data_IF_757280353008
#
_entry.id   IF_757280353008
#
_cell.length_a   1.000
_cell.length_b   1.000
_cell.length_c   1.000
_cell.angle_alpha   90.00
_cell.angle_beta   90.00
_cell.angle_gamma   90.00
#
_symmetry.space_group_name_H-M   'P 1'
#
loop_
_entity.id
_entity.type
_entity.pdbx_description
1 polymer ?
#
# COMPACT_ATOMS: atom_id res chain seq x y z
N UNK A 1 10.69 21.93 -5.96
CA UNK A 1 8.79 22.11 -6.08
C UNK A 1 9.07 23.29 -4.76
N UNK A 2 8.00 24.27 -5.01
CA UNK A 2 8.00 24.78 -4.17
C UNK A 2 6.77 24.86 -2.74
N UNK A 3 6.83 25.22 -1.74
CA UNK A 3 6.25 24.87 -0.33
C UNK A 3 3.91 24.88 -0.58
N UNK A 4 4.08 25.28 -1.43
CA UNK A 4 2.87 25.62 -1.87
C UNK A 4 1.85 24.44 -3.22
N UNK A 5 3.46 24.10 -3.48
CA UNK A 5 2.46 22.70 -4.70
C UNK A 5 2.58 21.57 -3.92
N UNK A 6 3.24 21.56 -2.73
CA UNK A 6 3.49 20.30 -2.12
C UNK A 6 2.20 20.49 -1.43
N UNK A 7 1.72 21.09 -0.77
CA UNK A 7 0.13 21.45 0.07
C UNK A 7 -0.48 21.40 -0.80
N UNK A 8 -0.56 21.70 -1.75
CA UNK A 8 -1.62 20.97 -2.67
C UNK A 8 -1.31 19.74 -3.17
N UNK A 9 -0.33 19.44 -3.66
CA UNK A 9 -0.04 18.01 -3.81
C UNK A 9 -0.22 16.90 -2.31
N UNK A 10 -0.43 17.48 -1.38
CA UNK A 10 -0.95 16.89 -0.39
C UNK A 10 -2.17 16.75 -0.34
N UNK A 11 -2.85 17.96 -0.20
CA UNK A 11 -4.76 18.18 -0.49
C UNK A 11 -5.52 17.34 -1.26
N UNK A 12 -4.74 17.21 -2.68
CA UNK A 12 -4.69 16.41 -3.76
C UNK A 12 -5.13 15.10 -3.20
N UNK A 13 -3.89 14.28 -2.43
CA UNK A 13 -3.85 13.11 -2.34
C UNK A 13 -4.85 12.62 -1.26
N UNK A 14 -5.12 13.48 -0.32
CA UNK A 14 -5.99 13.53 0.81
C UNK A 14 -7.60 13.45 0.29
N UNK A 15 -7.88 14.21 -0.73
CA UNK A 15 -9.18 14.12 -1.23
C UNK A 15 -9.33 13.07 -2.01
N UNK A 16 -8.37 12.51 -2.54
CA UNK A 16 -8.79 11.39 -3.79
C UNK A 16 -8.57 10.16 -2.71
N UNK A 17 -8.34 10.20 -1.88
CA UNK A 17 -8.22 8.54 -1.32
C UNK A 17 -9.53 8.39 -0.78
N UNK A 18 -10.23 6.94 -1.16
CA UNK A 18 -11.52 6.13 -0.98
C UNK A 18 -11.36 5.53 0.29
N UNK A 19 -12.18 5.01 1.35
CA UNK A 19 -12.43 4.43 2.74
C UNK A 19 -13.44 3.54 2.00
N UNK A 20 -13.49 2.31 1.60
CA UNK A 20 -14.47 1.58 0.75
C UNK A 20 -14.62 0.55 2.00
N UNK A 21 -14.12 0.03 2.94
CA UNK A 21 -14.81 -0.52 4.46
C UNK A 21 -14.00 -0.05 5.50
N UNK A 22 -14.96 0.18 6.79
CA UNK A 22 -14.21 0.27 8.34
C UNK A 22 -15.23 -0.82 8.98
N UNK A 23 -14.47 -1.58 9.96
CA UNK A 23 -15.17 -2.14 11.05
C UNK A 23 -14.84 -1.02 12.61
N UNK A 24 -14.47 -0.09 12.29
CA UNK A 24 -14.03 1.00 13.57
C UNK A 24 -13.05 0.80 13.54
N UNK A 25 -12.30 0.06 13.10
CA UNK A 25 -10.41 0.02 13.29
C UNK A 25 -9.81 1.32 12.80
N UNK A 26 -10.09 2.17 12.15
CA UNK A 26 -10.06 3.39 11.48
C UNK A 26 -10.63 4.37 12.37
N UNK A 27 -10.30 5.73 12.92
CA UNK A 27 -9.03 6.07 13.03
C UNK A 27 -8.26 5.04 13.65
N UNK A 28 -6.96 4.87 13.65
CA UNK A 28 -5.98 4.06 15.21
C UNK A 28 -6.19 4.77 16.31
N UNK A 29 -6.33 4.15 17.16
CA UNK A 29 -5.92 4.72 18.80
C UNK A 29 -4.73 4.47 19.16
N UNK A 30 -3.68 5.45 19.07
CA UNK A 30 -2.67 5.38 19.95
C UNK A 30 -2.47 5.14 21.16
N UNK A 31 -3.47 5.40 21.71
CA UNK A 31 -3.62 4.52 23.09
C UNK A 31 -3.05 3.20 23.18
N UNK A 32 -4.22 2.57 22.42
CA UNK A 32 -4.26 0.70 22.25
C UNK A 32 -3.41 0.67 20.99
N UNK A 33 -2.59 0.60 20.24
CA UNK A 33 -1.94 0.78 18.93
C UNK A 33 -0.56 1.10 19.37
N UNK A 34 0.49 0.28 19.77
CA UNK A 34 1.41 0.38 20.18
C UNK A 34 2.76 0.28 18.79
N UNK A 35 2.20 -0.84 18.14
CA UNK A 35 3.40 -1.99 17.33
C UNK A 35 2.70 -1.90 15.72
N UNK A 36 2.98 -1.10 14.90
CA UNK A 36 2.11 -1.42 13.13
C UNK A 36 3.28 -1.79 12.62
N UNK A 37 2.99 -3.22 11.85
CA UNK A 37 3.41 -3.84 10.92
C UNK A 37 3.38 -3.30 9.62
N UNK A 38 3.90 -2.48 8.87
CA UNK A 38 3.83 -1.88 7.66
C UNK A 38 4.19 -2.90 6.53
N UNK A 39 3.18 -3.62 5.69
CA UNK A 39 3.68 -5.15 4.88
C UNK A 39 3.08 -4.76 3.17
N UNK A 40 4.34 -4.89 2.39
CA UNK A 40 3.54 -5.60 0.88
C UNK A 40 4.81 -4.32 0.09
N UNK A 41 4.49 -5.27 -1.36
CA UNK A 41 5.34 -4.35 -2.14
C UNK A 41 5.25 -3.13 -2.74
N UNK A 42 4.12 -2.39 -2.29
CA UNK A 42 3.61 -0.89 -2.82
C UNK A 42 4.29 -0.01 -0.91
N UNK A 43 4.80 -0.90 -0.36
CA UNK A 43 4.98 0.04 0.88
C UNK A 43 5.95 1.18 1.11
N UNK A 44 6.97 1.06 0.28
CA UNK A 44 8.27 1.60 0.20
C UNK A 44 8.70 1.62 -1.62
N UNK A 45 7.56 1.35 -2.44
CA UNK A 45 7.41 1.92 -3.77
C UNK A 45 6.96 3.73 -3.77
N UNK A 46 8.14 4.30 -4.98
CA UNK A 46 7.69 5.29 -5.42
C UNK A 46 6.67 5.07 -6.81
N UNK A 47 7.16 4.24 -7.64
CA UNK A 47 6.31 3.48 -8.57
C UNK A 47 4.50 3.99 -8.43
N UNK A 48 4.73 2.92 -7.18
CA UNK A 48 3.48 2.92 -6.82
C UNK A 48 2.49 4.21 -6.10
N UNK A 49 3.04 5.67 -6.41
CA UNK A 49 2.64 6.72 -5.22
C UNK A 49 2.29 7.87 -7.55
N UNK A 50 2.79 7.08 -8.87
CA UNK A 50 2.98 7.82 -9.65
C UNK A 50 2.17 6.54 -10.78
N UNK A 51 1.26 7.36 -11.46
CA UNK A 51 0.51 6.90 -12.50
C UNK A 51 1.11 7.06 -13.95
N UNK A 52 0.92 6.40 -15.35
CA UNK A 52 1.06 6.89 -16.20
C UNK A 52 1.67 8.33 -16.10
N UNK A 53 2.69 9.10 -17.30
CA UNK A 53 2.73 10.30 -17.57
C UNK A 53 2.87 11.11 -16.51
N UNK A 54 3.67 10.68 -15.74
CA UNK A 54 3.95 11.25 -14.42
C UNK A 54 5.19 12.62 -14.42
N UNK A 55 5.53 13.63 -13.80
CA UNK A 55 6.38 14.48 -13.77
C UNK A 55 7.44 14.05 -12.42
N UNK A 56 8.62 14.72 -12.49
CA UNK A 56 9.37 13.83 -10.99
C UNK A 56 9.56 14.84 -10.44
N UNK A 57 8.89 14.49 -8.95
CA UNK A 57 8.94 15.10 -7.86
C UNK A 57 10.66 15.55 -7.48
N UNK A 58 10.83 16.17 -6.80
CA UNK A 58 12.30 16.60 -5.75
C UNK A 58 11.94 15.80 -4.53
N UNK A 59 11.01 14.86 -4.11
CA UNK A 59 10.86 14.08 -2.79
C UNK A 59 9.57 13.40 -3.16
N UNK A 60 9.73 12.44 -2.89
CA UNK A 60 8.42 11.26 -2.72
C UNK A 60 8.12 10.99 -0.98
N UNK A 61 7.25 10.89 -0.15
CA UNK A 61 6.72 9.98 0.80
C UNK A 61 6.32 8.78 0.45
N UNK A 62 6.86 8.19 0.99
CA UNK A 62 6.17 6.53 1.05
C UNK A 62 5.20 6.10 1.80
N UNK A 63 4.42 5.30 1.03
CA UNK A 63 3.04 4.85 2.80
C UNK A 63 4.24 4.75 3.52
N UNK A 64 5.49 3.68 4.00
CA UNK A 64 5.81 3.48 5.01
C UNK A 64 6.37 4.43 5.83
N UNK A 65 7.17 5.63 4.92
CA UNK A 65 7.89 6.72 5.59
C UNK A 65 6.62 7.81 6.22
N UNK A 66 5.85 8.00 5.33
CA UNK A 66 4.33 8.89 6.17
C UNK A 66 4.12 8.23 7.33
N UNK A 67 4.08 6.79 7.57
CA UNK A 67 3.48 5.94 8.87
C UNK A 67 4.37 6.68 10.02
N UNK A 68 5.64 6.25 9.10
CA UNK A 68 6.93 6.37 9.90
C UNK A 68 7.05 7.84 10.96
N UNK A 69 6.55 8.41 9.76
CA UNK A 69 7.14 10.17 10.51
C UNK A 69 5.43 10.61 11.21
N UNK A 70 4.35 9.85 11.31
CA UNK A 70 3.24 10.33 11.75
C UNK A 70 3.16 9.17 13.02
N UNK A 71 3.29 8.52 13.01
CA UNK A 71 3.14 7.48 14.29
C UNK A 71 4.80 7.28 15.61
N UNK A 72 4.36 7.42 16.52
CA UNK A 72 5.16 7.78 17.77
C UNK A 72 5.75 6.45 18.25
N UNK A 73 5.04 5.42 18.07
CA UNK A 73 4.85 3.65 18.24
C UNK A 73 6.11 3.10 17.26
N UNK A 74 5.94 2.13 17.24
CA UNK A 74 7.24 0.94 16.92
C UNK A 74 6.37 0.99 15.46
N UNK A 75 7.09 0.74 14.26
CA UNK A 75 6.95 0.11 12.73
C UNK A 75 7.68 -0.89 12.81
N UNK A 76 7.04 -2.19 12.21
CA UNK A 76 7.97 -3.08 11.69
C UNK A 76 7.65 -3.24 10.38
N UNK A 77 8.34 -3.46 9.57
CA UNK A 77 8.20 -3.54 8.16
C UNK A 77 8.83 -4.74 7.67
N UNK A 78 7.93 -5.17 6.64
CA UNK A 78 8.22 -6.27 5.92
C UNK A 78 7.84 -6.43 4.54
N UNK A 79 8.40 -6.17 2.87
CA UNK A 79 7.90 -6.18 2.05
C UNK A 79 7.10 -7.47 1.66
N UNK A 80 7.22 -8.68 2.27
CA UNK A 80 6.01 -9.54 1.93
C UNK A 80 6.26 -10.24 0.56
N UNK A 81 6.72 -9.81 -0.58
CA UNK A 81 6.03 -10.04 -2.31
C UNK A 81 6.71 -9.55 -3.02
N UNK A 82 7.25 -9.74 -3.75
CA UNK A 82 7.47 -8.85 -4.98
C UNK A 82 5.95 -8.39 -5.39
N UNK A 83 5.56 -7.57 -6.29
CA UNK A 83 4.80 -6.65 -6.80
C UNK A 83 3.79 -7.91 -8.17
N UNK A 84 4.07 -8.22 -8.88
CA UNK A 84 3.52 -9.45 -9.45
C UNK A 84 3.61 -10.62 -10.20
N UNK A 85 5.37 -11.38 -9.55
CA UNK A 85 5.81 -12.21 -9.54
C UNK A 85 6.74 -12.97 -8.40
N UNK A 86 7.16 -14.20 -8.22
CA UNK A 86 7.54 -15.16 -7.21
C UNK A 86 9.29 -14.67 -7.26
N UNK A 87 9.70 -14.03 -6.48
CA UNK A 87 11.11 -13.61 -6.55
C UNK A 87 12.29 -14.26 -5.64
N UNK A 88 13.11 -15.03 -6.96
CA UNK A 88 13.70 -15.93 -6.08
C UNK A 88 15.41 -15.43 -6.79
N UNK A 89 16.37 -15.12 -5.91
CA UNK A 89 17.58 -14.25 -6.39
C UNK A 89 18.68 -14.71 -5.13
N UNK A 90 19.66 -15.50 -5.68
CA UNK A 90 20.82 -15.66 -4.71
C UNK A 90 20.83 -16.84 -3.85
N UNK A 91 20.24 -16.98 -2.19
CA UNK A 91 20.32 -18.08 -1.56
C UNK A 91 19.09 -17.91 -1.08
N UNK A 92 17.67 -17.04 -1.71
CA UNK A 92 16.60 -16.96 -1.28
C UNK A 92 15.94 -17.55 -2.03
N UNK A 93 14.68 -18.42 -1.29
CA UNK A 93 14.05 -19.63 -1.61
C UNK A 93 12.20 -18.79 -2.00
N UNK A 94 11.70 -19.58 -2.77
CA UNK A 94 10.35 -18.96 -2.85
C UNK A 94 9.57 -19.05 -1.88
N UNK A 95 8.57 -17.82 -1.21
CA UNK A 95 8.10 -17.99 -0.28
C UNK A 95 8.82 -17.37 1.10
N UNK A 96 9.79 -16.94 0.76
CA UNK A 96 10.80 -16.65 2.14
C UNK A 96 10.15 -15.50 2.71
N UNK A 97 10.11 -14.55 1.77
CA UNK A 97 9.79 -12.88 2.24
C UNK A 97 8.31 -13.38 2.93
N UNK A 98 7.22 -14.25 2.39
CA UNK A 98 6.08 -14.38 3.39
C UNK A 98 6.23 -14.85 4.85
N UNK A 99 7.51 -15.72 5.38
CA UNK A 99 7.33 -15.72 6.49
C UNK A 99 8.00 -14.43 7.18
N UNK A 100 8.52 -13.47 6.60
CA UNK A 100 9.44 -12.07 7.47
C UNK A 100 7.62 -11.38 7.01
N UNK A 101 7.24 -11.48 6.57
CA UNK A 101 5.59 -10.49 6.74
C UNK A 101 4.86 -11.00 7.75
N UNK A 102 4.81 -12.61 7.75
CA UNK A 102 4.31 -13.32 9.18
C UNK A 102 4.59 -12.70 10.40
N UNK A 103 5.62 -12.79 10.46
CA UNK A 103 6.72 -12.37 11.56
C UNK A 103 6.18 -11.14 12.03
N UNK A 104 6.11 -10.34 11.45
CA UNK A 104 6.02 -8.75 11.42
C UNK A 104 4.78 -8.46 11.97
N UNK A 105 3.66 -9.25 10.95
CA UNK A 105 2.06 -9.40 11.69
C UNK A 105 2.23 -9.61 12.99
N UNK A 106 2.46 -10.91 13.50
CA UNK A 106 2.31 -11.57 14.45
C UNK A 106 2.93 -11.05 15.64
N UNK A 107 3.82 -9.85 15.30
CA UNK A 107 4.77 -9.27 16.57
C UNK A 107 4.11 -7.75 16.63
N UNK A 108 2.71 -7.39 15.36
CA UNK A 108 2.04 -5.93 15.61
C UNK A 108 0.76 -6.37 16.46
N UNK A 109 0.31 -4.89 16.78
CA UNK A 109 -1.00 -5.00 17.07
C UNK A 109 -1.82 -4.48 16.17
N UNK A 110 -1.43 -3.91 14.92
CA UNK A 110 -2.52 -3.99 13.80
C UNK A 110 -1.39 -3.90 12.40
N UNK A 111 -2.28 -4.38 11.38
CA UNK A 111 -1.65 -4.70 10.28
C UNK A 111 -2.06 -3.13 8.95
N UNK A 112 -0.95 -2.73 8.59
CA UNK A 112 -1.26 -1.89 7.22
C UNK A 112 -0.64 -2.63 5.90
N UNK A 113 -1.52 -3.32 5.17
CA UNK A 113 -0.95 -4.08 4.29
C UNK A 113 -1.21 -3.17 3.03
N UNK A 114 -0.18 -3.00 2.45
CA UNK A 114 -0.12 -2.06 0.94
C UNK A 114 0.24 -3.22 0.10
N UNK A 115 -0.80 -3.24 -1.02
CA UNK A 115 -0.76 -4.04 -2.21
C UNK A 115 -1.57 -3.22 -3.09
N UNK A 116 -1.40 -3.90 -4.21
CA UNK A 116 -1.91 -3.20 -5.38
C UNK A 116 -0.84 -3.53 -6.62
N UNK A 117 -1.24 -2.48 -7.66
CA UNK A 117 -0.25 -2.16 -9.02
C UNK A 117 0.45 -1.16 -8.71
N UNK A 118 1.21 -0.62 -10.33
CA UNK A 118 2.01 0.05 -10.39
C UNK A 118 1.91 0.53 -12.12
N UNK A 119 2.38 1.40 -12.57
CA UNK A 119 2.13 1.87 -14.31
C UNK A 119 3.00 0.66 -15.06
N UNK A 120 3.88 -0.02 -14.17
CA UNK A 120 4.52 -1.81 -14.94
C UNK A 120 3.39 -2.51 -15.12
N UNK A 121 2.79 -2.31 -14.47
CA UNK A 121 1.48 -3.53 -14.61
C UNK A 121 0.26 -2.91 -15.37
N UNK A 122 -0.26 -2.02 -14.89
CA UNK A 122 -1.16 -0.92 -15.50
C UNK A 122 -0.76 -0.06 -16.67
N UNK A 123 -0.12 -0.24 -17.79
CA UNK A 123 0.32 0.14 -18.73
C UNK A 123 -0.40 0.85 -19.75
N UNK A 124 0.14 1.80 -20.56
CA UNK A 124 -0.54 1.87 -21.63
C UNK A 124 -0.74 0.79 -22.90
N UNK A 125 -1.73 0.73 -23.52
CA UNK A 125 -1.91 -0.14 -24.89
C UNK A 125 -0.65 -0.37 -25.98
N UNK A 126 0.10 -1.47 -25.95
CA UNK A 126 1.15 -1.29 -26.71
C UNK A 126 2.77 -1.38 -25.75
N UNK A 127 2.16 -0.69 -24.53
CA UNK A 127 3.30 -0.86 -23.59
C UNK A 127 4.00 -2.35 -23.61
N UNK A 128 5.50 -2.85 -23.77
CA UNK A 128 5.42 -3.99 -23.44
C UNK A 128 6.90 -4.23 -22.53
N UNK A 129 6.77 -5.41 -21.97
CA UNK A 129 7.68 -5.78 -20.80
C UNK A 129 7.08 -6.05 -19.95
N UNK A 130 6.20 -5.71 -19.35
CA UNK A 130 5.05 -6.27 -18.57
C UNK A 130 4.34 -7.95 -18.43
N UNK A 131 4.35 -8.56 -17.06
CA UNK A 131 3.74 -10.08 -17.81
C UNK A 131 2.11 -10.15 -18.35
N UNK A 132 1.22 -9.08 -18.07
CA UNK A 132 0.28 -8.85 -18.42
C UNK A 132 0.02 -8.21 -19.83
N UNK A 133 0.83 -8.58 -20.68
CA UNK A 133 0.81 -8.09 -21.91
C UNK A 133 -0.14 -7.02 -22.43
N UNK A 134 0.89 -5.99 -22.84
CA UNK A 134 0.42 -4.62 -23.16
C UNK A 134 -0.91 -3.98 -22.51
N UNK A 135 -0.35 -3.78 -20.96
CA UNK A 135 -1.27 -2.84 -20.01
C UNK A 135 -2.73 -3.69 -19.43
N UNK A 136 -3.18 -4.23 -20.47
CA UNK A 136 -4.38 -4.59 -19.83
C UNK A 136 -4.57 -6.06 -19.09
N UNK A 137 -5.06 -5.78 -17.87
CA UNK A 137 -5.56 -6.65 -17.13
C UNK A 137 -6.48 -7.68 -17.67
N UNK A 138 -5.88 -9.05 -17.14
CA UNK A 138 -7.03 -10.63 -17.41
C UNK A 138 -8.24 -10.21 -17.08
N UNK A 139 -8.13 -9.13 -15.11
CA UNK A 139 -9.38 -9.71 -14.53
C UNK A 139 -9.16 -8.75 -13.41
N UNK A 140 -10.23 -8.20 -12.51
CA UNK A 140 -9.71 -7.62 -11.35
C UNK A 140 -8.67 -8.05 -10.22
N UNK A 141 -8.04 -9.00 -10.08
CA UNK A 141 -7.98 -9.58 -9.15
C UNK A 141 -6.12 -9.05 -9.33
N UNK A 142 -5.69 -9.28 -7.71
CA UNK A 142 -4.35 -8.95 -7.80
C UNK A 142 -3.52 -9.40 -8.41
N UNK A 143 -2.02 -9.30 -8.45
CA UNK A 143 -1.16 -10.52 -8.39
C UNK A 143 -0.98 -11.67 -7.98
N UNK A 144 -0.57 -12.99 -8.13
CA UNK A 144 -0.92 -14.18 -7.01
C UNK A 144 0.00 -14.01 -6.06
N UNK A 145 1.14 -13.37 -6.01
CA UNK A 145 2.64 -13.53 -5.13
C UNK A 145 1.72 -12.55 -4.10
N UNK A 146 0.63 -11.41 -4.20
CA UNK A 146 0.10 -10.60 -3.25
C UNK A 146 -1.27 -11.44 -2.77
N UNK A 147 -2.20 -11.78 -3.39
CA UNK A 147 -3.30 -12.69 -3.12
C UNK A 147 -2.58 -13.89 -2.13
N UNK A 148 -1.21 -14.45 -1.82
CA UNK A 148 -0.87 -15.16 -1.16
C UNK A 148 -0.36 -14.84 -0.26
N UNK A 149 0.06 -13.16 -0.43
CA UNK A 149 0.59 -12.86 1.07
C UNK A 149 -0.45 -11.94 1.60
N UNK A 150 -1.90 -11.58 1.20
CA UNK A 150 -2.76 -10.96 1.54
C UNK A 150 -3.62 -12.61 2.56
N UNK A 151 -3.69 -13.69 2.20
CA UNK A 151 -4.13 -14.81 2.52
C UNK A 151 -3.17 -15.63 3.77
N UNK A 152 -2.27 -14.99 3.89
CA UNK A 152 -1.11 -15.30 4.99
C UNK A 152 -1.16 -14.07 6.06
N UNK A 153 -1.23 -13.21 5.95
CA UNK A 153 -1.32 -12.17 6.73
C UNK A 153 -2.53 -12.02 7.66
N UNK A 154 -3.61 -12.54 6.95
CA UNK A 154 -5.13 -12.53 7.43
C UNK A 154 -5.26 -13.80 8.14
N UNK A 155 -4.44 -14.88 7.82
CA UNK A 155 -4.63 -15.66 8.55
C UNK A 155 -3.68 -15.65 10.05
N UNK A 156 -2.64 -14.91 10.50
CA UNK A 156 -2.50 -14.17 11.42
C UNK A 156 -3.31 -13.69 12.57
N UNK A 157 -4.56 -13.53 12.43
CA UNK A 157 -5.98 -12.66 13.01
C UNK A 157 -5.53 -11.36 13.81
N UNK A 158 -4.64 -11.29 13.19
CA UNK A 158 -4.35 -9.73 13.45
C UNK A 158 -5.48 -8.80 12.66
N UNK A 159 -5.85 -7.45 13.11
CA UNK A 159 -6.03 -6.16 12.43
C UNK A 159 -5.58 -5.81 11.57
N UNK A 160 -6.39 -6.16 10.00
CA UNK A 160 -5.49 -5.78 8.92
C UNK A 160 -6.39 -4.40 8.36
N UNK A 161 -5.63 -3.70 7.43
CA UNK A 161 -6.21 -2.64 7.07
C UNK A 161 -5.44 -2.40 5.42
N UNK A 162 -6.11 -2.81 4.85
CA UNK A 162 -5.54 -2.51 3.75
C UNK A 162 -5.55 -1.57 2.22
N UNK A 163 -4.44 -1.23 2.24
CA UNK A 163 -3.76 0.18 1.39
C UNK A 163 -4.12 -0.39 -0.19
N UNK A 164 -4.56 -0.64 -1.17
CA UNK A 164 -4.62 -0.69 -2.71
C UNK A 164 -4.41 0.33 -2.99
N UNK A 165 -3.36 0.84 -3.33
CA UNK A 165 -2.78 1.43 -4.80
C UNK A 165 -3.28 0.94 -6.38
N UNK A 166 -3.95 1.42 -7.08
CA UNK A 166 -4.18 1.02 -8.70
C UNK A 166 -4.96 2.38 -8.87
N UNK A 167 -4.83 2.23 -10.36
CA UNK A 167 -5.53 3.45 -11.02
C UNK A 167 -6.68 2.71 -11.28
N UNK A 168 -6.81 1.37 -11.28
CA UNK A 168 -8.25 0.91 -12.20
C UNK A 168 -9.23 -0.28 -10.92
N UNK A 169 -9.95 -0.55 -11.08
CA UNK A 169 -10.98 -1.79 -9.79
C UNK A 169 -9.99 -2.71 -9.50
N UNK A 170 -10.19 -3.33 -8.10
CA UNK A 170 -9.33 -4.17 -8.13
C UNK A 170 -10.02 -5.00 -7.05
N UNK A 171 -10.20 -6.64 -6.89
CA UNK A 171 -10.90 -7.14 -5.65
C UNK A 171 -9.78 -7.82 -5.17
N UNK A 172 -9.48 -7.46 -3.62
CA UNK A 172 -8.99 -8.04 -3.33
C UNK A 172 -8.79 -9.07 -2.47
N UNK A 173 -10.47 -10.15 -2.67
CA UNK A 173 -10.76 -11.35 -2.55
C UNK A 173 -10.70 -11.46 -0.79
N UNK A 174 -10.80 -10.55 0.12
CA UNK A 174 -10.95 -11.04 1.70
C UNK A 174 -11.77 -9.65 2.15
N UNK A 175 -11.74 -10.07 3.36
CA UNK A 175 -12.67 -9.09 4.25
C UNK A 175 -12.09 -8.54 5.32
N UNK A 176 -11.03 -7.43 5.22
CA UNK A 176 -10.11 -6.91 6.02
C UNK A 176 -10.82 -6.32 7.18
N UNK A 177 -10.29 -5.56 8.13
CA UNK A 177 -11.13 -4.61 8.82
C UNK A 177 -11.07 -3.20 8.57
N UNK A 178 -10.48 -2.99 7.60
CA UNK A 178 -10.25 -1.55 6.86
C UNK A 178 -9.53 -1.91 5.24
N UNK A 179 -10.45 -1.45 4.29
CA UNK A 179 -10.03 -1.50 2.93
C UNK A 179 -9.83 0.38 2.75
N UNK A 180 -8.75 1.10 2.15
CA UNK A 180 -8.51 2.23 1.35
C UNK A 180 -8.13 1.94 0.32
N UNK A 181 -9.22 2.45 -1.34
CA UNK A 181 -8.38 2.68 -2.34
C UNK A 181 -7.68 4.11 -2.26
N UNK A 182 -6.28 3.92 -3.01
CA UNK A 182 -6.16 5.07 -2.64
C UNK A 182 -5.08 5.54 -4.28
N UNK A 183 -5.85 4.69 -5.25
CA UNK A 183 -5.33 5.58 -6.24
C UNK A 183 -3.81 5.11 -6.89
N UNK A 184 -3.04 6.53 -7.20
CA UNK A 184 -1.74 6.78 -7.10
C UNK A 184 -1.53 7.88 -7.07
N UNK A 185 -1.26 8.67 -5.28
CA UNK A 185 -1.64 9.20 -4.78
C UNK A 185 -0.55 10.62 -4.83
N UNK A 186 0.57 10.47 -5.81
CA UNK A 186 1.55 11.84 -6.19
C UNK A 186 2.09 11.58 -4.58
N UNK A 187 2.85 12.38 -4.92
CA UNK A 187 4.58 12.56 -3.64
C UNK A 187 4.49 12.77 -2.70
N UNK A 188 3.42 13.17 -2.23
CA UNK A 188 2.62 13.00 -0.85
C UNK A 188 1.54 11.81 -0.08
N UNK A 189 1.79 10.92 -1.14
CA UNK A 189 0.42 9.90 -0.82
C UNK A 189 1.01 9.51 0.66
N UNK A 190 2.32 9.08 0.88
CA UNK A 190 2.64 8.61 2.34
C UNK A 190 2.28 9.70 3.09
N UNK A 191 2.24 10.91 3.00
CA UNK A 191 1.43 12.06 4.68
C UNK A 191 -0.10 11.83 4.20
N UNK A 192 -0.78 11.99 3.32
CA UNK A 192 -1.84 11.50 3.27
C UNK A 192 -2.64 10.36 4.01
N UNK A 193 -2.19 9.39 3.63
CA UNK A 193 -2.34 8.30 3.99
C UNK A 193 -2.06 8.32 5.74
N UNK A 194 -1.09 8.65 6.07
CA UNK A 194 -0.57 8.52 8.01
C UNK A 194 -1.57 9.63 8.05
N UNK A 195 -2.14 10.61 8.02
CA UNK A 195 -2.94 11.48 8.37
C UNK A 195 -4.74 11.26 8.72
N UNK A 196 -5.15 10.29 7.10
CA UNK A 196 -6.24 9.16 7.40
C UNK A 196 -6.25 8.31 8.55
N UNK A 197 -5.19 7.37 8.38
CA UNK A 197 -4.97 6.18 9.52
C UNK A 197 -4.87 6.48 10.75
N UNK A 198 -4.65 8.44 11.10
CA UNK A 198 -4.90 8.18 12.50
C UNK A 198 -5.71 9.15 12.92
N UNK A 199 -6.55 9.60 11.85
CA UNK A 199 -7.67 10.71 11.80
C UNK A 199 -7.73 11.95 11.81
N UNK A 200 -5.91 12.61 11.47
CA UNK A 200 -6.09 14.11 11.73
C UNK A 200 -6.88 14.80 10.19
N UNK A 201 -7.61 13.96 9.18
CA UNK A 201 -8.19 14.04 8.34
C UNK A 201 -9.27 12.96 8.05
N UNK A 202 -10.41 13.16 7.64
CA UNK A 202 -11.14 12.37 6.76
C UNK A 202 -11.20 11.83 5.22
N UNK A 203 -11.31 10.58 5.05
CA UNK A 203 -11.02 10.68 3.72
C UNK A 203 -12.84 10.92 3.51
N UNK A 204 -12.55 10.99 2.06
CA UNK A 204 -13.36 12.06 1.46
C UNK A 204 -13.62 12.45 -0.30
N UNK A 205 -13.07 11.08 -0.26
CA UNK A 205 -12.51 10.20 -2.17
C UNK A 205 -14.04 9.36 -2.36
#
# INVERSE_FOLDING_TARGET
SCKENKKISLECAERSMVLLKNNGILPLDESRIKTIAVIGPNSTSTAALEGNYNGTADRYVTFLEGIQNRFSGRVLYAEGCHLYKDRVSGLAKAGDRYAEAVIAAENADAVVLCVGLDATIEGEEGDTGNEFSSGDKKDLRLPESQRILIKKVMETGKPVIIVCAAGSSVNTECEPDALLHVWYPGSEGGTALAEILFGDISPSG
#
